data_IF_170174852314
#
_entry.id   IF_170174852314
#
_cell.length_a   1.000
_cell.length_b   1.000
_cell.length_c   1.000
_cell.angle_alpha   90.00
_cell.angle_beta   90.00
_cell.angle_gamma   90.00
#
_symmetry.space_group_name_H-M   'P 1'
#
loop_
_entity.id
_entity.type
_entity.pdbx_description
1 polymer ?
#
# COMPACT_ATOMS: atom_id res chain seq x y z
N UNK A 1 17.44 10.61 -27.74
CA UNK A 1 17.21 9.33 -27.07
C UNK A 1 17.24 9.23 -25.41
N UNK A 2 16.54 7.85 -25.53
CA UNK A 2 15.89 7.68 -24.47
C UNK A 2 16.20 6.15 -23.47
N UNK A 3 16.86 6.37 -22.32
CA UNK A 3 17.71 5.27 -21.69
C UNK A 3 17.28 4.60 -20.76
N UNK A 4 16.88 3.62 -20.18
CA UNK A 4 16.57 2.37 -19.53
C UNK A 4 17.27 2.52 -18.05
N UNK A 5 17.52 2.63 -17.12
CA UNK A 5 17.85 3.24 -15.87
C UNK A 5 17.81 2.20 -14.95
N UNK A 6 18.06 1.74 -13.99
CA UNK A 6 18.13 0.64 -12.79
C UNK A 6 19.27 0.75 -12.00
N UNK A 7 19.04 0.35 -10.74
CA UNK A 7 19.93 0.64 -9.41
C UNK A 7 20.89 1.89 -9.22
N UNK A 8 22.21 1.84 -9.13
CA UNK A 8 23.22 3.04 -9.21
C UNK A 8 23.05 3.87 -10.24
N UNK A 9 22.27 3.23 -11.80
CA UNK A 9 22.69 3.95 -12.98
C UNK A 9 21.65 4.91 -12.73
N UNK A 10 20.44 4.53 -12.35
CA UNK A 10 19.23 5.30 -12.11
C UNK A 10 19.18 6.37 -10.56
N UNK A 11 20.04 5.77 -9.71
CA UNK A 11 20.36 6.41 -8.43
C UNK A 11 20.98 7.62 -8.65
N UNK A 12 22.17 7.66 -9.82
CA UNK A 12 22.91 8.58 -10.21
C UNK A 12 22.76 9.34 -11.16
N UNK A 13 21.65 9.27 -12.12
CA UNK A 13 20.79 9.99 -12.68
C UNK A 13 19.94 11.25 -11.87
N UNK A 14 18.88 10.47 -10.85
CA UNK A 14 18.22 11.19 -9.84
C UNK A 14 19.04 12.01 -9.10
N UNK A 15 20.45 12.22 -8.89
CA UNK A 15 21.05 12.93 -8.06
C UNK A 15 21.89 13.62 -9.02
N UNK A 16 22.18 13.56 -10.10
CA UNK A 16 22.33 14.61 -11.11
C UNK A 16 21.63 15.34 -11.72
N UNK A 17 20.47 14.98 -11.83
CA UNK A 17 19.41 15.89 -12.02
C UNK A 17 18.54 17.28 -10.82
N UNK A 18 18.75 16.11 -9.51
CA UNK A 18 18.34 16.75 -8.58
C UNK A 18 19.00 17.91 -7.69
N UNK A 19 20.58 18.12 -9.01
CA UNK A 19 21.37 19.21 -8.58
C UNK A 19 21.33 20.21 -9.62
N UNK A 20 20.42 20.06 -10.76
CA UNK A 20 20.76 21.08 -11.34
C UNK A 20 20.38 22.13 -11.23
N UNK A 21 20.65 23.63 -12.11
CA UNK A 21 20.14 24.79 -11.69
C UNK A 21 18.56 24.84 -11.77
N UNK A 22 18.31 24.26 -12.59
CA UNK A 22 16.06 24.35 -12.67
C UNK A 22 15.97 22.78 -12.53
N UNK A 23 14.91 22.59 -11.27
CA UNK A 23 14.49 21.62 -11.13
C UNK A 23 13.13 21.75 -11.08
N UNK A 24 12.13 20.60 -11.55
CA UNK A 24 10.93 20.23 -10.94
C UNK A 24 10.91 18.98 -10.67
N UNK A 25 10.23 19.00 -9.39
CA UNK A 25 10.23 17.45 -8.45
C UNK A 25 8.83 17.27 -8.29
N UNK A 26 8.05 16.13 -9.06
CA UNK A 26 6.81 15.60 -8.90
C UNK A 26 6.55 14.53 -8.65
N UNK A 27 7.22 14.41 -6.91
CA UNK A 27 7.46 12.94 -6.21
C UNK A 27 6.79 12.84 -5.23
N UNK A 28 6.12 12.27 -5.02
CA UNK A 28 5.08 11.81 -4.06
C UNK A 28 5.41 11.91 -2.18
N UNK A 29 6.42 11.10 -2.41
CA UNK A 29 7.01 9.98 -1.09
C UNK A 29 8.48 10.90 -0.69
N UNK A 30 8.85 11.83 -0.23
CA UNK A 30 10.29 11.80 0.23
C UNK A 30 10.66 11.35 1.65
N UNK A 31 11.09 10.64 2.02
CA UNK A 31 12.58 10.01 2.78
C UNK A 31 13.57 10.41 3.20
N UNK A 32 13.69 10.05 4.54
CA UNK A 32 15.35 10.60 5.30
C UNK A 32 16.35 10.82 3.95
N UNK A 33 17.11 12.20 4.41
CA UNK A 33 18.06 12.57 3.48
C UNK A 33 17.50 12.78 1.77
N UNK A 34 16.79 12.97 2.04
CA UNK A 34 16.34 13.67 0.61
C UNK A 34 16.76 15.01 0.47
N UNK A 35 16.60 16.03 1.65
CA UNK A 35 16.88 17.30 1.65
C UNK A 35 18.37 17.22 1.30
N UNK A 36 19.26 16.32 0.98
CA UNK A 36 20.38 16.36 0.61
C UNK A 36 20.85 16.41 -0.30
N UNK A 37 19.64 14.76 -0.87
CA UNK A 37 19.32 14.91 -2.72
C UNK A 37 19.02 16.06 -3.34
N UNK A 38 18.71 17.72 -2.92
CA UNK A 38 18.36 18.39 -3.19
C UNK A 38 19.35 19.41 -2.86
N UNK A 39 19.86 19.62 -2.08
CA UNK A 39 20.74 20.39 -1.57
C UNK A 39 20.45 21.60 -1.60
N UNK A 40 21.69 22.77 -1.84
CA UNK A 40 21.03 23.73 -1.70
C UNK A 40 20.01 24.65 -2.37
N UNK A 41 19.29 25.38 -2.09
CA UNK A 41 18.19 26.17 -3.42
C UNK A 41 18.71 27.90 -3.49
N UNK A 42 19.83 28.35 -3.07
CA UNK A 42 20.36 29.59 -3.30
C UNK A 42 20.74 29.56 -4.70
N UNK A 43 20.57 30.72 -5.65
CA UNK A 43 20.85 30.67 -6.79
C UNK A 43 20.09 29.59 -7.84
N UNK A 44 18.53 28.94 -7.19
CA UNK A 44 18.20 27.60 -8.12
C UNK A 44 16.98 27.71 -8.21
N UNK A 45 16.62 27.89 -9.39
CA UNK A 45 15.24 27.79 -9.80
C UNK A 45 14.50 26.38 -9.58
N UNK A 46 13.95 25.72 -8.28
CA UNK A 46 13.27 24.50 -7.85
C UNK A 46 12.16 24.56 -7.60
N UNK A 47 11.05 23.89 -7.85
CA UNK A 47 9.87 23.40 -7.55
C UNK A 47 9.64 22.02 -7.83
N UNK A 48 8.72 22.00 -6.06
CA UNK A 48 8.59 20.03 -5.59
C UNK A 48 7.06 20.26 -5.14
N UNK A 49 6.79 19.53 -5.68
CA UNK A 49 5.19 18.86 -5.34
C UNK A 49 5.87 17.56 -5.14
N UNK A 50 4.86 17.58 -3.52
CA UNK A 50 4.87 16.29 -2.49
C UNK A 50 3.02 16.05 -1.91
N UNK A 51 3.04 14.89 -1.44
CA UNK A 51 1.75 14.43 -0.77
C UNK A 51 2.34 14.49 0.87
N UNK A 52 2.29 15.48 1.32
CA UNK A 52 2.29 15.62 3.07
C UNK A 52 1.79 15.29 3.66
N UNK A 53 0.55 15.23 3.42
CA UNK A 53 -0.66 14.73 4.23
C UNK A 53 -0.71 12.76 4.30
N UNK A 54 0.06 12.48 3.14
CA UNK A 54 0.41 10.51 3.29
C UNK A 54 1.55 10.58 4.07
N UNK A 55 1.56 8.99 4.33
CA UNK A 55 2.09 8.83 5.94
C UNK A 55 3.92 8.22 5.86
N UNK A 56 3.96 8.12 3.99
CA UNK A 56 5.48 8.11 3.84
C UNK A 56 6.01 9.23 2.93
N UNK A 57 5.70 10.36 3.15
CA UNK A 57 6.04 11.76 3.42
C UNK A 57 6.71 11.65 4.76
N UNK A 58 7.79 11.57 5.24
CA UNK A 58 8.82 12.54 5.90
C UNK A 58 8.29 13.65 6.36
N UNK A 59 7.31 14.56 7.31
CA UNK A 59 7.12 16.00 7.14
C UNK A 59 8.89 16.75 7.67
N UNK A 60 9.57 16.66 8.19
CA UNK A 60 10.84 16.85 8.66
C UNK A 60 11.64 17.25 7.26
N UNK A 61 11.60 16.33 6.54
CA UNK A 61 12.29 16.39 5.07
C UNK A 61 11.84 18.01 4.24
N UNK A 62 10.24 17.71 4.23
CA UNK A 62 9.48 18.53 3.76
C UNK A 62 9.86 20.43 4.38
N UNK A 63 9.82 20.17 6.06
CA UNK A 63 9.87 21.15 6.56
C UNK A 63 11.10 22.06 6.54
N UNK A 64 12.09 21.31 6.00
CA UNK A 64 13.39 21.59 5.67
C UNK A 64 13.54 22.50 3.92
N UNK A 65 12.74 22.34 3.50
CA UNK A 65 12.58 23.19 2.13
C UNK A 65 11.81 24.50 2.30
N UNK A 66 12.20 25.65 1.59
CA UNK A 66 11.87 26.90 1.14
C UNK A 66 10.25 26.86 1.04
N UNK A 67 9.92 27.20 1.69
CA UNK A 67 8.30 27.37 1.47
C UNK A 67 7.54 28.00 -0.10
N UNK A 68 8.23 28.82 -0.45
CA UNK A 68 7.83 29.35 -2.28
C UNK A 68 8.34 28.44 -2.76
N UNK A 69 9.02 27.48 -2.38
CA UNK A 69 9.42 26.07 -3.46
C UNK A 69 8.76 24.82 -3.90
N UNK A 70 7.73 24.61 -2.30
CA UNK A 70 7.25 23.41 -2.33
C UNK A 70 5.88 23.44 -2.02
N UNK A 71 5.54 22.83 -2.58
CA UNK A 71 3.73 22.69 -2.92
C UNK A 71 3.16 21.25 -2.31
N UNK A 72 1.82 21.07 -1.79
CA UNK A 72 1.14 19.66 -1.57
C UNK A 72 0.02 19.64 -2.46
N UNK A 73 0.02 18.18 -2.71
CA UNK A 73 -1.12 18.12 -3.55
C UNK A 73 -1.28 16.11 -3.18
N UNK A 74 -3.16 16.08 -2.50
CA UNK A 74 -3.17 14.98 -1.88
C UNK A 74 -3.26 13.61 -2.84
N UNK A 75 -3.21 13.57 -3.92
CA UNK A 75 -4.04 12.96 -4.78
C UNK A 75 -2.30 11.93 -5.82
N UNK A 76 -1.37 13.09 -5.56
CA UNK A 76 -0.30 13.02 -6.07
C UNK A 76 0.77 11.44 -5.44
N UNK A 77 1.06 10.57 -6.63
CA UNK A 77 1.40 9.34 -6.14
C UNK A 77 3.28 9.45 -7.93
N UNK A 78 2.96 10.31 -8.72
CA UNK A 78 4.02 10.68 -9.39
C UNK A 78 5.57 10.54 -8.63
N UNK A 79 6.46 10.49 -9.60
CA UNK A 79 7.77 10.31 -8.89
C UNK A 79 8.77 10.85 -10.28
N UNK A 80 8.59 12.10 -10.95
CA UNK A 80 9.10 12.53 -11.72
C UNK A 80 10.11 13.80 -11.54
N UNK A 81 11.15 13.65 -12.23
CA UNK A 81 12.29 14.52 -11.90
C UNK A 81 12.91 15.32 -13.23
N UNK A 82 12.66 16.71 -13.22
CA UNK A 82 12.86 17.24 -14.39
C UNK A 82 13.35 18.52 -14.85
N UNK A 83 14.50 18.20 -15.02
CA UNK A 83 15.77 18.96 -15.34
C UNK A 83 15.58 20.16 -16.50
N UNK A 84 16.64 20.75 -16.82
CA UNK A 84 16.69 21.68 -18.13
C UNK A 84 16.62 20.66 -19.79
N UNK A 85 17.77 19.67 -19.44
CA UNK A 85 18.22 19.04 -20.51
C UNK A 85 17.34 17.45 -20.35
N UNK A 86 17.19 16.60 -19.49
CA UNK A 86 16.92 15.76 -18.94
C UNK A 86 15.66 15.55 -18.05
N UNK A 87 14.57 14.60 -17.93
CA UNK A 87 13.91 14.48 -17.13
C UNK A 87 14.04 12.50 -17.22
N UNK A 88 13.80 12.47 -15.50
CA UNK A 88 13.33 11.23 -15.38
C UNK A 88 12.18 10.68 -14.75
N UNK A 89 11.61 9.50 -15.69
CA UNK A 89 10.70 9.02 -14.56
C UNK A 89 10.81 7.90 -13.92
N UNK A 90 10.16 7.42 -12.70
CA UNK A 90 10.35 6.11 -12.04
C UNK A 90 9.83 6.24 -11.30
N UNK A 91 10.16 5.02 -10.54
CA UNK A 91 9.24 4.46 -9.47
C UNK A 91 9.81 4.73 -8.63
N UNK A 92 11.19 5.34 -7.92
CA UNK A 92 11.85 5.24 -7.49
C UNK A 92 11.00 6.58 -6.47
N UNK A 93 11.06 6.77 -5.08
CA UNK A 93 10.64 8.15 -4.00
C UNK A 93 11.75 9.08 -4.31
N UNK A 94 12.00 9.89 -3.45
CA UNK A 94 12.88 10.67 -2.67
C UNK A 94 13.75 10.34 -1.66
N UNK A 95 14.70 10.01 -1.31
CA UNK A 95 15.65 9.70 0.00
C UNK A 95 17.07 9.34 -0.86
N UNK A 96 17.86 9.31 0.56
CA UNK A 96 19.71 9.18 0.80
C UNK A 96 19.88 8.12 0.09
N UNK A 97 18.66 6.86 0.05
CA UNK A 97 19.32 5.29 -0.28
C UNK A 97 18.27 5.27 -1.73
N UNK A 98 17.69 6.45 -2.24
CA UNK A 98 17.02 6.30 -3.21
C UNK A 98 15.54 5.25 -2.60
N UNK A 99 15.34 4.95 -1.80
CA UNK A 99 14.15 4.40 -1.47
C UNK A 99 13.54 5.25 -0.52
N UNK A 100 12.26 5.31 -0.50
CA UNK A 100 11.24 5.44 0.19
C UNK A 100 10.81 5.04 1.23
N UNK A 101 10.61 5.45 2.68
CA UNK A 101 10.57 5.30 4.00
C UNK A 101 11.53 4.77 4.63
N UNK A 102 11.53 5.36 5.94
CA UNK A 102 12.62 5.10 6.78
C UNK A 102 12.22 4.00 7.81
N UNK A 103 13.11 3.41 7.36
CA UNK A 103 13.14 1.56 8.16
C UNK A 103 14.08 0.64 7.81
N UNK A 104 14.05 -0.58 8.01
CA UNK A 104 15.01 -1.69 7.67
C UNK A 104 14.59 -2.59 6.68
N UNK A 105 13.90 -1.61 5.61
CA UNK A 105 13.45 -2.12 4.43
C UNK A 105 13.44 -1.41 2.86
N UNK A 106 14.35 -0.57 3.03
CA UNK A 106 14.91 0.22 2.40
C UNK A 106 16.63 -0.86 1.42
N UNK A 107 17.15 -1.88 1.70
CA UNK A 107 18.05 -2.65 1.47
C UNK A 107 16.70 -3.91 0.62
N UNK A 108 16.59 -3.49 -0.60
CA UNK A 108 15.92 -4.21 -1.34
C UNK A 108 14.93 -4.64 -2.30
N UNK A 109 14.25 -3.24 -2.21
CA UNK A 109 13.49 -2.60 -3.59
C UNK A 109 14.24 -2.19 -4.73
N UNK A 110 13.85 -3.47 -6.34
CA UNK A 110 14.45 -3.49 -7.46
C UNK A 110 13.76 -1.88 -8.25
N UNK A 111 14.27 -0.84 -8.42
CA UNK A 111 13.57 0.59 -8.80
C UNK A 111 14.35 0.71 -10.75
N UNK A 112 13.21 1.02 -11.10
CA UNK A 112 13.09 1.09 -12.48
C UNK A 112 13.43 2.49 -12.65
N UNK A 113 13.69 3.23 -14.28
CA UNK A 113 12.70 4.07 -14.37
C UNK A 113 13.94 4.76 -15.61
N UNK A 114 13.67 5.37 -16.83
CA UNK A 114 13.33 6.22 -17.77
C UNK A 114 14.39 7.63 -18.44
N UNK A 115 15.11 7.57 -18.54
CA UNK A 115 15.78 9.25 -18.67
C UNK A 115 15.06 9.34 -20.27
N UNK A 116 15.15 10.35 -20.40
CA UNK A 116 15.36 11.04 -22.06
C UNK A 116 14.82 12.46 -22.23
N UNK A 117 14.85 13.11 -23.06
CA UNK A 117 14.87 14.75 -23.32
C UNK A 117 13.77 15.67 -22.57
N UNK A 118 14.09 16.86 -22.18
CA UNK A 118 13.05 17.36 -21.42
C UNK A 118 12.48 18.33 -22.22
N UNK A 119 11.16 17.74 -22.83
CA UNK A 119 10.29 18.37 -23.76
C UNK A 119 9.72 19.54 -22.97
N UNK A 120 8.38 20.16 -23.49
CA UNK A 120 8.01 21.25 -23.16
C UNK A 120 6.82 20.68 -22.96
N UNK A 121 6.23 19.50 -23.20
CA UNK A 121 5.04 19.17 -22.60
C UNK A 121 4.96 18.54 -21.14
N UNK A 122 6.17 17.88 -21.15
CA UNK A 122 6.52 17.48 -19.05
C UNK A 122 6.30 18.58 -18.57
N UNK A 123 6.92 19.70 -19.25
CA UNK A 123 6.99 21.03 -18.71
C UNK A 123 5.77 21.33 -18.38
N UNK A 124 4.90 21.63 -19.16
CA UNK A 124 3.79 22.24 -18.91
C UNK A 124 2.47 21.34 -18.43
N UNK A 125 2.67 19.85 -18.06
CA UNK A 125 2.12 19.27 -17.51
C UNK A 125 2.44 19.28 -15.62
N UNK A 126 3.81 19.78 -15.51
CA UNK A 126 4.48 20.03 -14.24
C UNK A 126 3.87 21.02 -14.09
N UNK A 127 3.52 22.78 -14.96
CA UNK A 127 3.43 23.82 -14.21
C UNK A 127 1.61 23.81 -14.23
N UNK A 128 1.18 23.15 -14.36
CA UNK A 128 -0.47 22.44 -14.52
C UNK A 128 -0.32 22.37 -13.60
N UNK A 129 0.21 20.87 -12.69
CA UNK A 129 -0.21 20.26 -11.53
C UNK A 129 0.75 21.56 -10.25
N UNK A 130 1.71 22.07 -10.56
CA UNK A 130 1.94 23.15 -9.55
C UNK A 130 0.82 23.87 -9.31
N UNK A 131 0.41 24.74 -10.65
CA UNK A 131 -1.14 25.53 -10.13
C UNK A 131 -1.84 25.26 -9.36
N UNK A 132 -2.45 23.78 -9.42
CA UNK A 132 -3.82 23.27 -8.76
C UNK A 132 -3.28 23.30 -7.30
N UNK A 133 -2.26 22.59 -7.16
CA UNK A 133 -1.31 22.27 -5.57
C UNK A 133 -1.25 23.49 -5.00
N UNK A 134 -1.51 23.18 -3.18
CA UNK A 134 -1.89 24.08 -2.74
C UNK A 134 -0.23 24.45 -1.89
N UNK A 135 -0.62 25.56 -1.33
CA UNK A 135 0.51 25.72 -0.49
C UNK A 135 0.74 25.56 0.91
N UNK A 136 1.94 25.26 1.29
CA UNK A 136 2.14 24.38 2.52
C UNK A 136 2.37 25.27 3.52
N UNK A 137 2.03 25.61 4.66
CA UNK A 137 2.24 26.52 5.64
C UNK A 137 2.72 25.46 6.98
N UNK A 138 3.14 26.47 8.10
CA UNK A 138 4.17 25.39 9.11
C UNK A 138 2.98 24.75 9.90
N UNK A 139 1.75 24.90 10.23
CA UNK A 139 0.69 24.89 10.70
C UNK A 139 0.59 23.22 9.92
N UNK A 140 0.54 23.34 8.69
CA UNK A 140 0.47 21.78 7.67
C UNK A 140 1.86 20.51 8.05
N UNK A 141 2.81 21.35 8.40
CA UNK A 141 4.18 20.90 8.63
C UNK A 141 3.64 20.18 10.16
N UNK A 142 3.15 20.75 11.02
CA UNK A 142 2.93 20.20 12.45
C UNK A 142 2.23 19.20 12.73
N UNK A 143 0.80 19.47 11.73
CA UNK A 143 0.15 18.65 11.55
C UNK A 143 0.74 17.34 10.93
N UNK A 144 1.34 17.45 9.62
CA UNK A 144 2.09 16.02 9.24
C UNK A 144 2.96 15.29 10.13
N UNK A 145 3.70 16.36 11.14
CA UNK A 145 4.33 15.52 12.18
C UNK A 145 4.11 14.83 13.17
N UNK A 146 3.10 15.52 13.66
CA UNK A 146 1.81 14.60 14.36
C UNK A 146 1.49 13.17 13.67
N UNK A 147 0.59 13.59 12.80
CA UNK A 147 -0.08 11.83 12.19
C UNK A 147 1.53 11.22 11.68
N UNK A 148 2.37 11.89 11.37
CA UNK A 148 3.71 10.91 11.00
C UNK A 148 4.02 10.06 12.26
N UNK A 149 4.37 10.65 13.56
CA UNK A 149 5.09 10.63 14.58
C UNK A 149 3.45 9.21 15.13
N UNK A 150 2.56 9.69 14.87
CA UNK A 150 1.34 8.71 15.73
C UNK A 150 1.32 7.18 14.48
N UNK A 151 1.80 7.02 13.72
CA UNK A 151 2.10 6.34 12.88
C UNK A 151 2.30 4.61 12.78
N UNK A 152 1.76 3.73 13.10
CA UNK A 152 1.73 2.30 13.52
C UNK A 152 3.27 1.76 12.80
N UNK A 153 4.46 1.37 13.37
CA UNK A 153 5.48 1.48 13.53
C UNK A 153 5.91 -0.03 12.77
N UNK A 154 5.02 -0.59 12.48
CA UNK A 154 4.88 -2.10 11.96
C UNK A 154 5.38 -1.94 10.88
N UNK A 155 6.52 -2.76 9.96
CA UNK A 155 6.94 -3.20 9.15
C UNK A 155 5.74 -3.14 7.93
N UNK A 156 6.08 -2.24 7.32
CA UNK A 156 4.83 -1.84 5.72
C UNK A 156 5.45 -3.17 5.29
N UNK A 157 4.40 -4.23 4.65
CA UNK A 157 4.78 -4.67 3.81
C UNK A 157 4.77 -4.43 2.35
N UNK A 158 5.46 -4.56 1.52
CA UNK A 158 5.49 -4.11 0.16
C UNK A 158 4.57 -3.65 -0.58
N UNK A 159 4.13 -2.67 -0.95
CA UNK A 159 2.95 -2.02 -0.88
C UNK A 159 2.12 -2.74 -2.33
N UNK A 160 1.07 -3.74 -1.54
CA UNK A 160 -0.52 -3.95 -2.27
C UNK A 160 -0.56 -3.00 -2.60
N UNK A 161 -1.04 -2.49 -3.57
CA UNK A 161 -2.14 -1.22 -3.82
C UNK A 161 -3.19 -2.10 -3.08
N UNK A 162 -3.36 -0.96 -1.94
CA UNK A 162 -4.55 -1.08 -1.08
C UNK A 162 -5.19 -0.43 -2.22
N UNK A 163 -6.18 -1.47 -2.90
CA UNK A 163 -7.77 -0.26 -3.26
C UNK A 163 -8.53 -0.08 -2.79
N UNK A 164 -8.04 0.32 -0.94
CA UNK A 164 -8.94 1.15 -0.40
C UNK A 164 -9.36 2.38 -1.16
N UNK A 165 -10.11 2.37 -1.87
CA UNK A 165 -11.13 3.36 -2.43
C UNK A 165 -11.80 3.36 -4.03
N UNK A 166 -13.50 2.48 -4.01
CA UNK A 166 -13.91 3.22 -4.97
C UNK A 166 -14.83 4.29 -4.29
N UNK A 167 -15.03 5.46 -4.17
CA UNK A 167 -15.67 6.25 -4.06
C UNK A 167 -15.71 7.22 -2.92
N UNK A 168 -14.78 7.02 -1.88
CA UNK A 168 -14.89 7.59 -0.78
C UNK A 168 -15.24 6.73 0.12
N UNK A 169 -16.30 5.30 -0.48
CA UNK A 169 -16.79 4.47 0.63
C UNK A 169 -15.69 3.48 1.54
N UNK A 170 -16.19 3.28 2.75
CA UNK A 170 -15.43 2.30 3.19
C UNK A 170 -16.60 0.94 2.48
N UNK A 171 -15.38 -0.17 2.43
CA UNK A 171 -15.92 -1.60 1.88
C UNK A 171 -16.30 -2.37 2.87
N UNK A 172 -17.91 -2.78 2.80
CA UNK A 172 -18.63 -3.77 3.44
C UNK A 172 -17.83 -4.81 3.12
N UNK A 173 -18.09 -5.91 3.86
CA UNK A 173 -18.18 -7.17 4.06
C UNK A 173 -18.76 -8.40 2.58
N UNK A 174 -19.71 -7.50 2.38
CA UNK A 174 -20.86 -7.73 1.13
C UNK A 174 -20.18 -7.53 -0.24
N UNK A 175 -19.52 -6.14 -0.27
CA UNK A 175 -18.99 -5.99 -1.47
C UNK A 175 -17.49 -6.42 -1.65
N UNK A 176 -17.41 -6.70 -1.02
CA UNK A 176 -15.16 -7.78 -0.66
C UNK A 176 -15.54 -8.94 -1.39
N UNK A 177 -16.69 -9.67 -1.22
CA UNK A 177 -17.29 -10.95 -1.52
C UNK A 177 -17.48 -10.95 -3.31
N UNK A 178 -18.57 -9.70 -3.58
CA UNK A 178 -19.16 -10.04 -4.72
C UNK A 178 -18.08 -9.33 -5.70
N UNK A 179 -16.90 -8.48 -4.86
CA UNK A 179 -15.23 -8.26 -5.64
C UNK A 179 -14.84 -9.46 -6.49
N UNK A 180 -14.94 -10.96 -5.79
CA UNK A 180 -14.42 -11.81 -6.30
C UNK A 180 -15.67 -12.32 -6.91
N UNK A 181 -16.63 -11.91 -7.34
CA UNK A 181 -17.82 -12.74 -7.99
C UNK A 181 -18.00 -13.69 -7.16
N UNK A 182 -18.46 -13.70 -5.73
CA UNK A 182 -18.72 -14.59 -4.68
C UNK A 182 -20.14 -14.03 -3.90
N UNK A 183 -20.83 -14.50 -4.12
CA UNK A 183 -21.91 -14.36 -3.25
C UNK A 183 -22.15 -14.82 -1.38
N UNK A 184 -21.96 -14.12 -0.81
CA UNK A 184 -22.60 -14.66 0.89
C UNK A 184 -23.91 -15.32 0.66
N UNK A 185 -24.28 -16.24 1.36
CA UNK A 185 -25.52 -16.46 2.12
C UNK A 185 -26.12 -15.65 2.65
N UNK A 186 -25.53 -14.91 3.14
CA UNK A 186 -26.28 -13.77 4.24
C UNK A 186 -24.84 -12.51 4.97
N UNK A 187 -25.62 -11.46 4.37
CA UNK A 187 -24.33 -10.28 4.73
C UNK A 187 -24.26 -10.04 6.01
N UNK A 188 -25.61 -10.57 7.10
CA UNK A 188 -25.00 -9.89 8.55
C UNK A 188 -24.31 -11.06 9.21
N UNK A 189 -23.85 -11.88 8.97
CA UNK A 189 -23.63 -13.64 9.73
C UNK A 189 -22.47 -14.38 8.61
N UNK A 190 -22.53 -14.36 7.50
CA UNK A 190 -21.38 -14.58 6.32
C UNK A 190 -20.08 -14.56 6.44
N UNK A 191 -18.99 -15.61 6.68
CA UNK A 191 -17.91 -14.93 6.87
C UNK A 191 -17.07 -15.64 6.08
N UNK A 192 -17.68 -16.02 4.97
CA UNK A 192 -16.99 -17.07 3.63
C UNK A 192 -18.00 -16.48 2.45
N UNK A 193 -17.76 -16.90 1.46
CA UNK A 193 -18.55 -16.85 -0.14
C UNK A 193 -18.31 -17.50 -0.77
N UNK A 194 -19.01 -17.98 -2.16
CA UNK A 194 -18.37 -18.98 -3.20
C UNK A 194 -19.22 -18.22 -4.65
N UNK A 195 -18.48 -18.48 -5.28
CA UNK A 195 -18.86 -17.81 -6.73
C UNK A 195 -20.09 -19.20 -7.17
N UNK A 196 -20.85 -18.29 -8.34
CA UNK A 196 -21.98 -18.97 -8.55
C UNK A 196 -21.68 -20.51 -9.75
N UNK A 197 -20.15 -20.36 -10.10
CA UNK A 197 -19.68 -21.28 -10.33
C UNK A 197 -18.80 -22.73 -9.77
N UNK A 198 -18.35 -22.49 -8.79
CA UNK A 198 -18.37 -22.95 -7.46
C UNK A 198 -16.62 -23.15 -7.74
N UNK A 199 -16.06 -22.33 -8.48
CA UNK A 199 -15.10 -22.47 -9.27
C UNK A 199 -13.71 -21.33 -7.62
N UNK A 200 -14.23 -20.40 -7.41
CA UNK A 200 -14.09 -19.30 -6.34
C UNK A 200 -14.35 -19.53 -4.93
N UNK A 201 -13.98 -19.87 -3.92
CA UNK A 201 -13.71 -19.88 -2.96
C UNK A 201 -13.37 -18.31 -1.99
N UNK A 202 -14.43 -17.82 -1.18
CA UNK A 202 -13.52 -16.52 -0.59
C UNK A 202 -14.07 -16.79 0.97
N UNK A 203 -12.70 -16.09 1.58
CA UNK A 203 -12.53 -16.95 3.23
C UNK A 203 -12.36 -15.24 3.67
N UNK A 204 -13.04 -14.90 4.70
CA UNK A 204 -12.47 -13.84 5.24
C UNK A 204 -11.22 -14.40 6.36
N UNK A 205 -10.38 -13.75 6.62
CA UNK A 205 -9.09 -14.02 7.41
C UNK A 205 -8.68 -12.63 8.14
N UNK A 206 -8.63 -12.91 9.69
CA UNK A 206 -8.29 -11.17 10.36
C UNK A 206 -6.70 -11.31 9.61
N UNK A 207 -6.19 -9.94 9.96
CA UNK A 207 -4.76 -9.38 9.39
C UNK A 207 -4.30 -10.08 10.45
N UNK A 208 -4.18 -9.72 11.72
CA UNK A 208 -3.71 -9.85 12.87
C UNK A 208 -3.42 -11.67 13.21
N UNK A 209 -3.77 -12.72 12.58
CA UNK A 209 -3.94 -14.09 12.61
C UNK A 209 -2.76 -14.68 11.43
N UNK A 210 -2.00 -13.51 10.56
CA UNK A 210 -1.49 -13.83 9.43
C UNK A 210 0.04 -13.26 10.01
N UNK A 211 0.31 -14.58 9.55
CA UNK A 211 2.08 -14.34 10.21
C UNK A 211 3.04 -14.41 8.49
N UNK A 212 3.84 -13.50 8.55
CA UNK A 212 4.73 -13.24 7.18
C UNK A 212 5.80 -12.97 7.18
N UNK A 213 7.09 -14.58 6.65
CA UNK A 213 7.88 -14.47 6.28
C UNK A 213 8.72 -14.28 5.26
N UNK A 214 9.16 -13.20 4.67
CA UNK A 214 9.62 -12.69 3.31
C UNK A 214 8.20 -12.61 2.73
N UNK A 215 8.32 -13.05 1.65
CA UNK A 215 6.96 -13.29 0.53
C UNK A 215 6.08 -14.20 0.83
N UNK A 216 5.70 -15.10 1.55
CA UNK A 216 5.20 -16.01 1.70
C UNK A 216 4.23 -15.73 3.32
N UNK A 217 3.39 -15.64 3.15
CA UNK A 217 2.30 -15.77 4.02
C UNK A 217 1.83 -16.96 4.76
N UNK A 218 1.41 -17.53 6.22
CA UNK A 218 0.85 -17.96 6.78
C UNK A 218 -0.47 -17.77 7.77
N UNK A 219 -1.46 -18.67 7.34
CA UNK A 219 -2.31 -18.08 8.38
C UNK A 219 -3.09 -19.40 9.31
N UNK A 220 -3.29 -18.85 10.71
CA UNK A 220 -3.73 -19.86 11.24
C UNK A 220 -4.85 -19.02 12.13
N UNK A 221 -5.91 -19.97 11.58
CA UNK A 221 -7.29 -19.39 12.15
C UNK A 221 -7.27 -20.05 13.90
N UNK A 222 -7.36 -19.10 14.99
CA UNK A 222 -7.91 -19.51 16.28
C UNK A 222 -9.44 -20.30 16.65
N UNK A 223 -9.02 -21.10 17.43
CA UNK A 223 -10.56 -21.94 17.72
C UNK A 223 -10.99 -20.87 19.03
N UNK A 224 -12.17 -20.37 18.64
CA UNK A 224 -13.08 -19.10 19.39
C UNK A 224 -13.91 -19.53 20.01
N UNK A 225 -14.65 -20.77 20.24
CA UNK A 225 -16.03 -21.01 21.01
C UNK A 225 -15.41 -22.72 21.45
N UNK A 226 -14.92 -23.06 22.47
CA UNK A 226 -14.42 -24.09 22.95
C UNK A 226 -15.92 -24.58 24.03
N UNK A 227 -16.18 -23.65 24.17
CA UNK A 227 -17.54 -23.84 25.09
C UNK A 227 -19.12 -23.57 24.58
N UNK A 228 -19.07 -23.32 23.40
CA UNK A 228 -20.75 -23.32 23.18
C UNK A 228 -20.91 -24.79 22.20
N UNK A 229 -22.06 -25.14 22.75
CA UNK A 229 -22.88 -26.34 22.24
C UNK A 229 -23.78 -26.18 20.72
N UNK A 230 -23.85 -25.11 20.40
CA UNK A 230 -24.45 -25.04 18.83
C UNK A 230 -23.34 -24.30 18.14
N UNK A 231 -23.39 -24.64 16.46
CA UNK A 231 -22.97 -23.74 15.80
C UNK A 231 -23.42 -22.64 14.95
N UNK A 232 -23.36 -21.32 15.09
CA UNK A 232 -23.93 -20.31 14.49
C UNK A 232 -24.16 -20.86 12.77
N UNK A 233 -25.20 -19.72 12.31
CA UNK A 233 -24.94 -20.21 10.40
C UNK A 233 -23.96 -20.14 9.59
N UNK A 234 -23.26 -18.82 10.28
CA UNK A 234 -21.89 -18.52 9.52
C UNK A 234 -20.74 -19.38 10.02
N UNK A 235 -20.43 -19.85 10.95
CA UNK A 235 -19.61 -21.18 11.48
C UNK A 235 -20.01 -22.06 10.13
N UNK A 236 -21.16 -22.61 10.07
CA UNK A 236 -21.26 -23.73 9.20
C UNK A 236 -21.26 -23.54 7.65
N UNK A 237 -21.65 -22.25 7.72
CA UNK A 237 -21.09 -22.13 5.94
C UNK A 237 -19.91 -22.30 5.74
N UNK A 238 -19.17 -21.14 6.86
CA UNK A 238 -17.72 -21.09 6.81
C UNK A 238 -16.87 -22.65 6.50
N UNK A 239 -17.49 -23.41 7.25
CA UNK A 239 -16.72 -24.95 6.88
C UNK A 239 -17.09 -25.35 6.27
N UNK A 240 -18.90 -25.65 5.13
CA UNK A 240 -19.02 -26.12 4.14
C UNK A 240 -18.17 -25.57 2.91
N UNK A 241 -18.19 -24.08 3.13
CA UNK A 241 -16.92 -23.40 1.88
C UNK A 241 -15.32 -23.92 2.27
N UNK A 242 -14.64 -24.24 3.27
CA UNK A 242 -13.48 -24.78 3.38
C UNK A 242 -13.13 -25.97 3.17
N UNK A 243 -14.32 -27.01 3.13
CA UNK A 243 -14.18 -28.20 2.44
C UNK A 243 -14.49 -28.22 1.01
N UNK A 244 -15.52 -26.93 0.68
CA UNK A 244 -15.48 -27.16 -0.53
C UNK A 244 -14.24 -26.88 -1.47
N UNK A 245 -13.86 -25.82 -0.62
CA UNK A 245 -12.22 -25.39 -1.11
C UNK A 245 -11.61 -26.26 -1.61
N UNK A 246 -11.13 -27.40 -0.62
CA UNK A 246 -10.55 -28.39 -0.38
C UNK A 246 -11.00 -28.97 -1.38
N UNK A 247 -11.95 -29.87 -1.80
CA UNK A 247 -12.65 -30.60 -2.82
C UNK A 247 -12.52 -30.45 -3.88
N UNK A 248 -12.85 -29.32 -4.35
CA UNK A 248 -13.43 -28.63 -5.73
C UNK A 248 -12.18 -27.79 -6.20
N UNK A 249 -11.51 -26.56 -5.38
CA UNK A 249 -11.15 -25.67 -5.95
C UNK A 249 -9.33 -26.21 -5.62
N UNK A 250 -8.87 -27.56 -5.48
CA UNK A 250 -7.39 -27.40 -5.08
C UNK A 250 -6.76 -26.85 -4.15
N UNK A 251 -7.78 -26.40 -2.67
CA UNK A 251 -7.74 -25.71 -1.14
C UNK A 251 -7.32 -24.42 -1.67
N UNK A 252 -7.76 -23.81 -3.15
CA UNK A 252 -7.12 -22.56 -2.95
C UNK A 252 -8.64 -21.09 -2.63
N UNK A 253 -8.41 -20.63 -1.84
CA UNK A 253 -9.20 -19.39 -1.57
C UNK A 253 -8.83 -18.40 -1.58
N UNK A 254 -9.45 -17.26 -2.21
CA UNK A 254 -9.23 -15.95 -2.15
C UNK A 254 -9.35 -15.22 -0.76
N UNK A 255 -9.10 -14.20 -0.29
CA UNK A 255 -9.11 -13.36 1.34
C UNK A 255 -9.77 -12.40 0.88
N UNK A 256 -10.70 -12.03 1.78
CA UNK A 256 -11.07 -10.80 2.36
C UNK A 256 -10.35 -10.44 3.46
N UNK A 257 -9.52 -9.60 3.50
CA UNK A 257 -8.71 -9.12 5.00
C UNK A 257 -9.24 -8.47 5.98
N UNK A 258 -9.58 -8.35 7.06
CA UNK A 258 -10.06 -8.21 8.20
C UNK A 258 -9.31 -7.62 9.20
N UNK A 259 -9.82 -6.11 9.82
CA UNK A 259 -8.59 -5.60 10.73
C UNK A 259 -9.96 -5.69 12.44
N UNK A 260 -9.08 -5.29 13.24
CA UNK A 260 -9.95 -6.12 14.28
C UNK A 260 -9.79 -4.53 15.15
N UNK A 261 -10.92 -3.92 15.38
CA UNK A 261 -10.79 -3.07 16.59
C UNK A 261 -10.18 -3.07 18.14
N UNK A 262 -10.21 -4.55 18.35
CA UNK A 262 -9.70 -5.24 19.43
C UNK A 262 -8.45 -6.42 19.03
N UNK A 263 -7.65 -6.89 19.53
CA UNK A 263 -6.51 -8.39 19.30
C UNK A 263 -7.47 -9.61 20.07
N UNK A 264 -8.49 -9.22 21.38
CA UNK A 264 -8.56 -10.33 21.99
C UNK A 264 -9.55 -10.96 21.37
N UNK A 265 -9.21 -12.53 20.85
CA UNK A 265 -10.01 -13.27 19.60
C UNK A 265 -11.47 -13.80 20.51
N UNK A 266 -11.86 -13.10 21.79
CA UNK A 266 -13.43 -13.83 22.07
C UNK A 266 -14.27 -12.52 22.08
N UNK A 267 -13.57 -11.78 21.89
CA UNK A 267 -14.16 -10.08 21.88
C UNK A 267 -14.25 -9.23 20.25
N UNK A 268 -13.14 -9.93 19.61
CA UNK A 268 -13.11 -8.89 18.53
C UNK A 268 -14.25 -8.77 17.53
N UNK A 269 -13.68 -6.91 17.56
CA UNK A 269 -14.68 -6.61 16.28
C UNK A 269 -14.22 -5.89 15.53
N UNK A 270 -14.93 -5.70 13.78
CA UNK A 270 -14.32 -5.21 13.03
C UNK A 270 -14.45 -4.23 13.04
N UNK A 271 -13.00 -3.37 12.35
CA UNK A 271 -12.13 -2.26 12.35
C UNK A 271 -12.86 -2.18 10.70
N UNK A 272 -11.88 -2.20 10.24
CA UNK A 272 -12.28 -2.09 8.59
C UNK A 272 -11.82 -3.84 8.19
N UNK A 273 -12.68 -4.06 6.45
CA UNK A 273 -12.12 -5.04 5.42
C UNK A 273 -12.28 -4.58 4.01
N UNK A 274 -11.66 -5.31 3.60
CA UNK A 274 -11.05 -5.17 1.65
C UNK A 274 -10.59 -6.76 1.21
N UNK A 275 -10.83 -6.50 0.13
CA UNK A 275 -10.54 -7.87 -0.43
C UNK A 275 -8.94 -7.56 -0.84
N UNK A 276 -7.97 -8.73 -0.64
CA UNK A 276 -6.68 -8.41 -0.60
C UNK A 276 -6.49 -9.44 -2.23
N UNK A 277 -6.32 -8.17 -3.21
CA UNK A 277 -6.54 -8.46 -4.48
C UNK A 277 -5.48 -9.76 -4.60
N UNK A 278 -4.47 -9.29 -4.21
CA UNK A 278 -3.04 -10.50 -4.70
C UNK A 278 -2.92 -11.66 -3.79
N UNK A 279 -3.54 -12.05 -3.04
CA UNK A 279 -3.38 -12.72 -1.77
C UNK A 279 -4.54 -13.94 -2.23
N UNK A 280 -3.89 -15.18 -2.24
CA UNK A 280 -4.50 -16.23 -2.69
C UNK A 280 -4.19 -17.32 -1.68
N UNK A 281 -4.39 -18.16 -1.07
CA UNK A 281 -3.84 -19.17 -0.03
C UNK A 281 -4.48 -20.24 0.03
N UNK A 282 -3.63 -21.54 -0.02
CA UNK A 282 -4.02 -22.82 -0.06
C UNK A 282 -4.23 -23.45 1.45
N UNK A 283 -5.50 -24.01 1.42
CA UNK A 283 -6.09 -24.64 2.72
C UNK A 283 -5.05 -26.03 3.22
N UNK A 284 -4.11 -25.75 3.82
CA UNK A 284 -2.99 -26.89 4.45
C UNK A 284 -3.86 -27.81 5.09
N UNK A 285 -4.54 -27.65 6.01
CA UNK A 285 -5.09 -28.28 7.25
C UNK A 285 -6.36 -27.46 7.75
N UNK A 286 -7.26 -28.20 8.06
CA UNK A 286 -8.79 -28.09 8.42
C UNK A 286 -9.15 -29.29 9.32
N UNK A 287 -9.94 -28.49 10.79
CA UNK A 287 -10.14 -29.33 11.76
C UNK A 287 -11.67 -29.70 11.18
N UNK A 288 -12.11 -30.29 10.85
CA UNK A 288 -13.64 -30.70 10.78
C UNK A 288 -14.90 -29.98 12.14
N UNK A 289 -14.00 -30.67 13.10
CA UNK A 289 -14.92 -30.52 14.35
C UNK A 289 -14.91 -29.14 14.57
N UNK A 290 -14.41 -28.34 14.58
CA UNK A 290 -14.25 -27.14 15.40
C UNK A 290 -14.08 -25.70 14.17
N UNK A 291 -13.82 -26.15 12.74
CA UNK A 291 -13.21 -25.09 11.73
C UNK A 291 -12.65 -24.65 11.62
N UNK A 292 -11.36 -24.77 12.84
CA UNK A 292 -10.32 -24.50 12.24
C UNK A 292 -9.34 -24.86 11.11
N UNK A 293 -8.39 -23.73 10.63
CA UNK A 293 -7.60 -24.10 9.94
C UNK A 293 -6.71 -23.05 9.18
N UNK A 294 -5.31 -24.29 8.94
CA UNK A 294 -3.93 -23.63 8.21
C UNK A 294 -4.13 -23.63 7.21
N UNK A 295 -3.54 -21.93 6.47
CA UNK A 295 -3.62 -21.92 5.20
C UNK A 295 -1.80 -21.19 5.06
N UNK A 296 -1.68 -21.69 3.62
CA UNK A 296 -0.22 -20.93 2.88
C UNK A 296 -0.37 -20.02 1.65
N UNK A 297 0.03 -18.82 1.58
CA UNK A 297 0.10 -18.07 0.66
C UNK A 297 0.76 -19.02 -0.79
N UNK A 298 0.03 -19.22 -1.76
CA UNK A 298 0.62 -19.51 -3.01
C UNK A 298 1.28 -18.64 -3.55
N UNK A 299 2.75 -18.48 -3.85
CA UNK A 299 3.50 -17.68 -4.54
C UNK A 299 3.21 -17.90 -5.83
N UNK A 300 2.65 -16.97 -6.80
CA UNK A 300 2.50 -16.57 -8.29
C UNK A 300 3.98 -16.15 -8.88
#
# INVERSE_FOLDING_TARGET
MMEFLTGAALHKAVATIAKSKRLRCAVAFWGAGAEKLVGEFKHRDIKIICNLNHLGTNPRVVAAFPRACVKRHDDLHAKVYIGSKYTIVTSANASADGLGFEGVEADGWIEAGIRFRTSQEIVAWFNRLWTISERITDADIDTAIRAWLARPKIPRRPLEIVSSQVNGRKWTRQACFQHFDALCRNPRWSWSARSADGKTVVMTMWEDEIVWKGRTATYQSLSRNVTRKRKRPGETERLENLKWARDHCGGLVRVVMMTATNKDPYSRKIATCYPADHLIMRIGQLDEGNGTFRAESVTS
#
